data_IF_840492872893
#
_entry.id   IF_840492872893
#
_cell.length_a   1.000
_cell.length_b   1.000
_cell.length_c   1.000
_cell.angle_alpha   90.00
_cell.angle_beta   90.00
_cell.angle_gamma   90.00
#
_symmetry.space_group_name_H-M   'P 1'
#
loop_
_entity.id
_entity.type
_entity.pdbx_description
1 polymer ?
#
# COMPACT_ATOMS: atom_id res chain seq x y z
N UNK A 1 -0.31 -18.83 11.53
CA UNK A 1 0.47 -17.91 12.32
C UNK A 1 1.53 -18.73 12.85
N UNK A 2 2.41 -18.23 12.39
CA UNK A 2 3.62 -18.82 13.14
C UNK A 2 4.11 -17.85 14.26
N UNK A 3 4.26 -18.53 15.93
CA UNK A 3 4.39 -17.26 16.77
C UNK A 3 5.72 -16.83 16.66
N UNK A 4 5.87 -15.19 16.18
CA UNK A 4 7.22 -14.97 15.62
C UNK A 4 7.45 -14.34 17.19
N UNK A 5 8.65 -14.36 17.78
CA UNK A 5 8.88 -14.05 19.01
C UNK A 5 9.64 -12.47 18.95
N UNK A 6 8.42 -11.70 19.13
CA UNK A 6 8.60 -10.27 18.83
C UNK A 6 9.65 -9.93 19.53
N UNK A 7 11.20 -9.75 19.28
CA UNK A 7 12.49 -8.80 19.98
C UNK A 7 11.97 -7.82 20.50
N UNK A 8 11.43 -7.22 21.36
CA UNK A 8 11.31 -5.84 21.90
C UNK A 8 12.40 -4.97 22.29
N UNK A 9 12.66 -3.67 22.45
CA UNK A 9 13.25 -3.22 23.43
C UNK A 9 13.20 -1.98 23.34
N UNK A 10 13.74 -0.70 24.39
CA UNK A 10 13.41 0.37 25.00
C UNK A 10 13.85 1.36 24.40
N UNK A 11 13.02 2.28 23.62
CA UNK A 11 13.29 3.56 23.15
C UNK A 11 14.13 4.25 23.74
N UNK A 12 14.46 5.71 23.48
CA UNK A 12 15.16 6.27 23.95
C UNK A 12 13.63 7.24 24.79
N UNK A 13 12.40 6.79 24.35
CA UNK A 13 11.24 8.01 25.08
C UNK A 13 10.39 6.57 26.05
N UNK A 14 11.36 5.90 26.68
CA UNK A 14 10.96 4.72 27.41
C UNK A 14 9.59 4.00 27.21
N UNK A 15 9.51 3.20 25.69
CA UNK A 15 8.43 2.63 24.99
C UNK A 15 9.45 1.31 24.33
N UNK A 16 8.83 0.18 24.81
CA UNK A 16 8.92 -1.18 24.36
C UNK A 16 8.42 -1.53 22.79
N UNK A 17 9.22 -1.17 21.89
CA UNK A 17 9.38 -1.02 20.55
C UNK A 17 10.05 -2.40 20.26
N UNK A 18 9.46 -3.11 18.58
CA UNK A 18 9.59 -4.19 18.20
C UNK A 18 11.21 -3.56 17.41
N UNK A 19 12.30 -4.57 17.47
CA UNK A 19 13.60 -4.47 16.38
C UNK A 19 13.37 -4.71 14.95
N UNK A 20 12.42 -5.47 14.75
CA UNK A 20 11.73 -5.84 13.21
C UNK A 20 10.83 -6.00 13.22
N UNK A 21 9.90 -5.44 11.70
CA UNK A 21 8.38 -5.20 11.59
C UNK A 21 8.39 -6.14 10.02
N UNK A 22 7.88 -6.46 9.61
CA UNK A 22 7.35 -7.27 8.70
C UNK A 22 8.52 -8.15 7.85
N UNK A 23 9.43 -8.48 8.67
CA UNK A 23 10.76 -9.02 8.35
C UNK A 23 12.01 -8.00 8.03
N UNK A 24 11.77 -7.03 8.30
CA UNK A 24 12.84 -6.04 8.33
C UNK A 24 13.01 -5.37 9.51
N UNK A 25 14.43 -4.75 9.64
CA UNK A 25 14.68 -4.24 10.75
C UNK A 25 14.38 -2.70 10.85
N UNK A 26 13.27 -2.91 12.03
CA UNK A 26 13.08 -1.48 12.28
C UNK A 26 14.22 -0.58 13.64
N UNK A 27 14.66 0.84 13.16
CA UNK A 27 15.28 2.06 13.73
C UNK A 27 14.19 2.66 15.01
N UNK A 28 14.63 1.83 16.09
CA UNK A 28 14.06 2.43 17.26
C UNK A 28 14.04 4.22 17.41
N UNK A 29 13.44 5.18 17.85
CA UNK A 29 13.88 6.14 18.11
C UNK A 29 15.05 6.50 19.37
N UNK A 30 16.19 7.29 18.37
CA UNK A 30 17.16 6.65 19.29
C UNK A 30 17.25 8.41 20.26
N UNK A 31 15.96 9.51 20.60
CA UNK A 31 16.60 10.57 20.73
C UNK A 31 16.72 11.64 20.03
N UNK A 32 16.57 13.01 20.36
CA UNK A 32 16.35 13.92 19.90
C UNK A 32 18.18 14.55 19.64
N UNK A 33 17.78 14.72 18.39
CA UNK A 33 19.15 15.13 17.15
C UNK A 33 20.27 13.70 17.67
N UNK A 34 19.86 12.73 17.92
CA UNK A 34 20.62 11.29 18.52
C UNK A 34 21.19 10.54 16.89
N UNK A 35 20.27 10.70 15.87
CA UNK A 35 20.02 9.63 14.61
C UNK A 35 20.33 10.48 13.51
N UNK A 36 20.82 10.32 12.57
CA UNK A 36 21.47 10.92 11.62
C UNK A 36 20.43 9.76 10.49
N UNK A 37 19.48 9.53 9.89
CA UNK A 37 19.77 8.81 8.74
C UNK A 37 20.32 8.46 7.14
N UNK A 38 20.78 7.83 6.79
CA UNK A 38 21.55 7.82 5.96
C UNK A 38 20.98 6.65 4.46
N UNK A 39 20.80 7.45 3.52
CA UNK A 39 20.83 6.42 2.16
C UNK A 39 20.00 7.67 0.92
N UNK A 40 19.37 6.97 -0.14
CA UNK A 40 18.57 7.97 -1.29
C UNK A 40 17.21 7.61 -0.73
N UNK A 41 16.40 8.68 -1.49
CA UNK A 41 15.01 9.15 -1.60
C UNK A 41 14.98 7.78 -2.79
N UNK A 42 13.61 7.13 -2.59
CA UNK A 42 13.29 6.25 -3.82
C UNK A 42 12.34 7.69 -4.78
N UNK A 43 13.16 6.92 -6.24
CA UNK A 43 12.32 7.87 -7.30
C UNK A 43 11.90 6.49 -7.82
N UNK A 44 10.90 6.82 -8.33
CA UNK A 44 10.06 5.76 -9.72
C UNK A 44 10.73 6.07 -10.84
N UNK A 45 10.17 4.94 -12.07
CA UNK A 45 10.69 5.27 -13.31
C UNK A 45 9.49 6.66 -14.02
N UNK A 46 10.58 7.02 -14.85
CA UNK A 46 10.00 7.58 -15.55
C UNK A 46 8.74 7.56 -16.99
N UNK A 47 7.43 7.85 -16.58
CA UNK A 47 6.57 7.27 -18.31
C UNK A 47 6.91 7.61 -19.11
N UNK A 48 6.54 6.78 -20.57
CA UNK A 48 7.26 7.73 -21.39
C UNK A 48 5.59 8.02 -22.15
N UNK A 49 5.71 9.16 -23.19
CA UNK A 49 4.25 9.19 -24.08
C UNK A 49 4.44 7.64 -25.26
N UNK A 50 5.68 7.24 -25.16
CA UNK A 50 5.70 6.02 -26.40
C UNK A 50 4.41 5.32 -26.14
N UNK A 51 4.68 5.10 -24.69
CA UNK A 51 3.46 3.95 -23.94
C UNK A 51 2.20 4.09 -24.40
N UNK A 52 1.65 5.06 -24.98
CA UNK A 52 0.14 6.06 -25.02
C UNK A 52 -0.05 5.68 -26.58
N UNK A 53 -1.47 6.46 -26.85
CA UNK A 53 -2.00 6.62 -28.07
C UNK A 53 -1.06 7.52 -28.75
N UNK A 54 -1.05 7.80 -30.46
CA UNK A 54 -0.25 8.68 -30.80
C UNK A 54 -0.93 9.90 -30.69
N UNK A 55 -2.25 9.96 -30.58
CA UNK A 55 -3.47 11.08 -29.40
C UNK A 55 -3.19 11.49 -28.58
N UNK A 56 -2.42 10.74 -27.72
CA UNK A 56 -1.95 11.14 -26.61
C UNK A 56 -3.04 11.45 -25.39
N UNK A 57 -4.70 10.25 -25.69
CA UNK A 57 -5.05 10.29 -24.86
C UNK A 57 -5.23 9.10 -24.73
N UNK A 58 -5.35 9.15 -23.05
CA UNK A 58 -5.27 8.19 -21.85
C UNK A 58 -6.51 7.42 -21.63
N UNK A 59 -7.57 8.50 -21.84
CA UNK A 59 -8.87 8.09 -21.47
C UNK A 59 -8.78 6.25 -20.66
N UNK A 60 -10.29 5.56 -20.65
CA UNK A 60 -10.45 4.30 -20.78
C UNK A 60 -11.88 4.23 -20.17
N UNK A 61 -12.54 3.20 -21.02
CA UNK A 61 -13.98 3.02 -20.56
C UNK A 61 -14.73 3.20 -19.37
N UNK A 62 -13.80 2.51 -18.43
CA UNK A 62 -14.14 2.30 -17.02
C UNK A 62 -12.36 1.64 -16.29
N UNK A 63 -12.72 1.76 -15.08
CA UNK A 63 -11.70 1.48 -13.96
C UNK A 63 -11.40 -0.22 -14.29
N UNK A 64 -11.66 -1.37 -14.48
CA UNK A 64 -11.12 -2.24 -14.64
C UNK A 64 -9.99 -2.66 -15.79
N UNK A 65 -10.23 -2.04 -16.78
CA UNK A 65 -9.22 -1.52 -18.16
C UNK A 65 -8.50 -1.00 -17.31
N UNK A 66 -9.04 0.13 -16.40
CA UNK A 66 -7.58 1.06 -15.88
C UNK A 66 -6.36 0.45 -15.50
N UNK A 67 -7.02 -0.80 -14.47
CA UNK A 67 -6.06 -1.53 -13.81
C UNK A 67 -5.23 -2.83 -14.29
N UNK A 68 -5.96 -3.18 -15.29
CA UNK A 68 -5.35 -4.26 -16.67
C UNK A 68 -4.47 -3.24 -16.95
N UNK A 69 -4.67 -1.80 -17.80
CA UNK A 69 -3.64 -1.18 -18.59
C UNK A 69 -2.46 -0.75 -17.58
N UNK A 70 -3.02 -0.19 -16.39
CA UNK A 70 -1.77 -0.04 -15.52
C UNK A 70 -0.77 -1.47 -14.76
N UNK A 71 -0.93 -2.89 -15.23
CA UNK A 71 -0.39 -4.15 -15.30
C UNK A 71 -0.38 -4.72 -13.67
N UNK A 72 -1.74 -3.98 -13.46
CA UNK A 72 -2.12 -4.92 -11.42
C UNK A 72 -1.69 -6.67 -12.28
N UNK A 73 -1.05 -6.40 -11.01
CA UNK A 73 -0.65 -8.37 -11.13
C UNK A 73 -0.36 -8.15 -9.36
N UNK A 74 -0.30 -9.97 -8.91
CA UNK A 74 0.09 -10.22 -7.28
C UNK A 74 1.00 -9.37 -6.80
N UNK A 75 1.49 -9.22 -5.62
CA UNK A 75 2.31 -8.63 -5.00
C UNK A 75 2.41 -7.00 -4.68
N UNK A 76 1.64 -6.67 -5.74
CA UNK A 76 1.66 -4.75 -6.14
C UNK A 76 0.93 -4.16 -4.60
N UNK A 77 1.68 -2.82 -4.63
CA UNK A 77 1.08 -1.60 -3.84
C UNK A 77 0.28 -0.49 -4.22
N UNK A 78 -0.89 -0.93 -3.56
CA UNK A 78 -2.11 0.44 -4.42
C UNK A 78 -2.33 1.23 -3.27
N UNK A 79 -1.93 2.68 -3.40
CA UNK A 79 -2.17 3.72 -2.60
C UNK A 79 -3.68 4.40 -3.30
N UNK A 80 -3.84 5.06 -1.99
CA UNK A 80 -5.45 5.86 -2.16
C UNK A 80 -5.14 6.92 -1.29
N UNK A 81 -5.61 7.69 -1.61
CA UNK A 81 -6.21 9.57 -0.52
C UNK A 81 -7.37 8.99 -0.08
N UNK A 82 -7.42 10.03 0.69
CA UNK A 82 -9.17 9.65 2.08
C UNK A 82 -9.59 10.88 1.64
N UNK A 83 -9.75 12.12 0.83
CA UNK A 83 -10.09 13.19 0.68
C UNK A 83 -11.58 12.76 0.83
N UNK A 84 -12.31 12.28 0.63
CA UNK A 84 -14.07 11.87 0.35
C UNK A 84 -14.44 10.99 1.66
N UNK A 85 -13.20 10.82 2.84
CA UNK A 85 -13.57 10.23 4.13
C UNK A 85 -14.50 8.93 4.02
N UNK A 86 -15.64 8.72 4.67
CA UNK A 86 -16.58 8.35 4.80
C UNK A 86 -17.30 8.12 3.55
N UNK A 87 -17.05 8.77 2.71
CA UNK A 87 -17.62 9.04 1.18
C UNK A 87 -17.15 8.07 0.19
N UNK A 88 -16.13 7.88 0.55
CA UNK A 88 -14.77 7.08 -0.96
C UNK A 88 -15.96 5.55 -0.74
N UNK A 89 -15.82 5.84 -2.29
CA UNK A 89 -16.49 4.54 -3.11
C UNK A 89 -15.10 3.82 -4.15
N UNK A 90 -14.32 4.46 -4.48
CA UNK A 90 -13.56 4.27 -5.04
C UNK A 90 -12.30 3.27 -4.59
N UNK A 91 -11.96 3.27 -3.46
CA UNK A 91 -10.89 2.39 -2.31
C UNK A 91 -11.46 0.88 -2.84
N UNK A 92 -13.01 1.13 -2.41
CA UNK A 92 -13.52 -0.31 -2.24
C UNK A 92 -14.09 -0.95 -3.93
N UNK A 93 -14.16 -0.32 -4.70
CA UNK A 93 -14.72 -0.54 -5.99
C UNK A 93 -13.13 -1.21 -6.75
N UNK A 94 -11.91 -0.55 -6.18
CA UNK A 94 -10.81 -1.33 -6.74
C UNK A 94 -10.38 -2.66 -6.47
N UNK A 95 -10.85 -2.64 -4.91
CA UNK A 95 -10.35 -3.89 -4.52
C UNK A 95 -11.37 -4.95 -4.65
N UNK A 96 -12.65 -4.85 -5.12
CA UNK A 96 -13.67 -5.78 -5.65
C UNK A 96 -13.44 -5.98 -7.23
N UNK A 97 -12.60 -5.05 -7.88
CA UNK A 97 -12.14 -5.39 -9.03
C UNK A 97 -10.79 -6.31 -9.45
N UNK A 98 -10.03 -5.95 -8.25
CA UNK A 98 -8.86 -6.68 -8.28
C UNK A 98 -9.17 -8.18 -8.34
N UNK A 99 -10.01 -8.58 -6.93
CA UNK A 99 -10.70 -9.72 -6.78
C UNK A 99 -11.42 -10.50 -7.91
N UNK A 100 -12.38 -9.84 -8.50
CA UNK A 100 -12.58 -10.20 -9.74
C UNK A 100 -11.86 -10.49 -10.71
N UNK A 101 -10.53 -9.76 -10.91
CA UNK A 101 -9.42 -9.95 -11.88
C UNK A 101 -8.58 -11.30 -10.94
N UNK A 102 -8.97 -12.11 -10.37
CA UNK A 102 -8.52 -12.75 -9.36
C UNK A 102 -6.83 -12.91 -8.94
N UNK A 103 -6.55 -10.77 -8.96
CA UNK A 103 -5.22 -10.74 -8.07
C UNK A 103 -5.54 -11.16 -7.32
N UNK A 104 -4.11 -11.25 -6.55
CA UNK A 104 -3.56 -11.72 -5.17
C UNK A 104 -2.73 -10.68 -3.98
N UNK A 105 -2.59 -10.97 -2.91
CA UNK A 105 -0.96 -10.11 -2.43
C UNK A 105 -0.96 -8.40 -2.44
N UNK A 106 -2.10 -8.20 -3.07
CA UNK A 106 -1.87 -6.48 -2.71
C UNK A 106 -1.84 -6.37 -1.53
N UNK A 107 -0.72 -4.64 -1.29
CA UNK A 107 -0.96 -4.08 -0.42
C UNK A 107 -1.37 -3.14 -0.61
N UNK A 108 -2.43 -2.67 0.36
CA UNK A 108 -3.01 -1.63 0.29
C UNK A 108 -2.29 -0.55 1.22
N UNK A 109 -1.79 0.69 0.54
CA UNK A 109 -1.28 1.89 1.77
C UNK A 109 -1.87 3.32 1.44
N UNK A 110 -3.08 3.10 2.08
CA UNK A 110 -3.63 4.29 2.46
C UNK A 110 -3.45 5.81 3.36
N UNK A 111 -3.20 6.52 2.81
CA UNK A 111 -2.89 8.13 3.43
C UNK A 111 -3.73 7.72 5.15
N UNK A 112 -4.96 7.51 4.46
CA UNK A 112 -5.90 7.48 6.33
C UNK A 112 -6.90 6.17 5.43
N UNK A 113 -7.65 5.09 6.81
CA UNK A 113 -8.45 4.30 6.58
C UNK A 113 -10.06 4.87 7.07
N UNK A 114 -10.92 4.61 7.12
CA UNK A 114 -12.61 5.26 7.27
C UNK A 114 -13.40 4.06 7.35
N UNK A 115 -14.76 3.73 8.17
CA UNK A 115 -15.53 2.48 8.46
C UNK A 115 -15.70 2.19 7.12
N UNK A 116 -16.17 2.93 5.90
CA UNK A 116 -16.80 3.20 4.68
C UNK A 116 -15.41 1.85 4.13
N UNK A 117 -14.58 1.58 3.98
CA UNK A 117 -13.60 0.61 3.82
C UNK A 117 -13.56 -0.27 4.64
N UNK A 118 -14.18 -0.83 5.49
CA UNK A 118 -14.87 -2.29 6.08
C UNK A 118 -14.95 -3.75 5.14
N UNK A 119 -15.37 -3.32 3.88
CA UNK A 119 -15.60 -4.55 2.82
C UNK A 119 -13.98 -5.08 2.46
N UNK A 120 -12.68 -3.99 2.60
CA UNK A 120 -11.49 -4.49 2.77
C UNK A 120 -11.56 -5.64 3.78
N UNK A 121 -11.96 -6.07 4.79
CA UNK A 121 -11.69 -7.31 5.79
C UNK A 121 -11.47 -8.43 5.04
N UNK A 122 -13.27 -8.79 4.23
CA UNK A 122 -12.95 -9.75 3.24
C UNK A 122 -11.91 -9.45 1.91
N UNK A 123 -11.39 -8.83 1.84
CA UNK A 123 -10.33 -9.33 0.43
C UNK A 123 -9.20 -9.74 1.71
N UNK A 124 -8.81 -9.07 2.66
CA UNK A 124 -7.72 -9.72 3.65
C UNK A 124 -8.12 -10.89 4.10
N UNK A 125 -9.49 -11.30 4.12
CA UNK A 125 -9.54 -12.96 4.40
C UNK A 125 -9.32 -14.14 3.45
N UNK A 126 -9.78 -13.36 2.06
CA UNK A 126 -9.66 -14.05 0.87
C UNK A 126 -8.23 -14.14 0.21
N UNK A 127 -6.98 -13.52 0.67
CA UNK A 127 -5.98 -12.93 0.10
C UNK A 127 -5.77 -12.17 -0.83
N UNK A 128 -6.92 -11.17 -1.37
CA UNK A 128 -6.78 -9.95 -2.40
C UNK A 128 -5.69 -9.03 -1.35
N UNK A 129 -6.13 -8.99 -0.42
CA UNK A 129 -5.34 -7.67 0.07
C UNK A 129 -4.39 -8.48 1.20
N UNK A 130 -3.12 -8.30 1.23
CA UNK A 130 -1.93 -8.20 2.97
C UNK A 130 -1.74 -7.76 3.45
#
# INVERSE_FOLDING_TARGET
>A
MTEGTYRLMENAAGRLVPTHVNGQPATPFKGVNVHRPAGSKAAPPVPSCIDYPRDGNKVVGDLKTALQRCGLRDGMTISTHHHFRNGDLVANTVFDLAARLGVKDLRWFPSASFPCHEPVIGHMDNGVVH
#
